data_IF_222658908969
#
_entry.id   IF_222658908969
#
_cell.length_a   1.000
_cell.length_b   1.000
_cell.length_c   1.000
_cell.angle_alpha   90.00
_cell.angle_beta   90.00
_cell.angle_gamma   90.00
#
_symmetry.space_group_name_H-M   'P 1'
#
loop_
_entity.id
_entity.type
_entity.pdbx_description
1 polymer ?
#
# COMPACT_ATOMS: atom_id res chain seq x y z
N UNK A 1 15.84 -33.65 6.46
CA UNK A 1 16.25 -32.85 6.06
C UNK A 1 15.81 -32.36 4.44
N UNK A 2 16.17 -33.39 3.64
CA UNK A 2 15.31 -33.19 2.47
C UNK A 2 13.76 -33.03 2.27
N UNK A 3 13.45 -33.72 3.32
CA UNK A 3 11.54 -33.55 3.41
C UNK A 3 11.06 -32.21 3.76
N UNK A 4 11.69 -31.76 5.20
CA UNK A 4 11.35 -30.08 4.88
C UNK A 4 11.81 -29.36 4.35
N UNK A 5 12.62 -29.16 3.42
CA UNK A 5 13.09 -28.87 2.48
C UNK A 5 12.05 -28.48 0.75
N UNK A 6 11.72 -29.62 0.99
CA UNK A 6 10.46 -30.18 0.30
C UNK A 6 9.44 -29.98 0.13
N UNK A 7 8.90 -29.72 1.63
CA UNK A 7 7.68 -29.19 2.06
C UNK A 7 7.69 -27.62 2.03
N UNK A 8 8.93 -27.34 2.59
CA UNK A 8 9.07 -26.17 2.55
C UNK A 8 8.64 -25.03 1.01
N UNK A 9 9.63 -25.47 0.19
CA UNK A 9 9.31 -25.17 -1.41
C UNK A 9 7.81 -25.06 -1.72
N UNK A 10 7.64 -26.78 -1.67
CA UNK A 10 5.89 -26.96 -1.71
C UNK A 10 4.85 -25.72 -1.33
N UNK A 11 4.94 -25.46 -0.10
CA UNK A 11 4.58 -24.19 0.58
C UNK A 11 4.73 -22.77 0.05
N UNK A 12 5.92 -22.59 0.00
CA UNK A 12 6.37 -21.62 -0.64
C UNK A 12 5.69 -21.16 -2.56
N UNK A 13 5.89 -22.02 -2.78
CA UNK A 13 5.43 -22.29 -4.49
C UNK A 13 3.83 -22.00 -4.51
N UNK A 14 2.95 -21.80 -3.25
CA UNK A 14 1.69 -21.66 -3.27
C UNK A 14 1.65 -19.94 -3.61
N UNK A 15 1.13 -19.53 -4.80
CA UNK A 15 1.33 -17.86 -5.10
C UNK A 15 0.62 -17.28 -4.02
N UNK A 16 -0.68 -17.74 -3.49
CA UNK A 16 -1.09 -16.33 -2.32
C UNK A 16 0.17 -16.43 -1.70
N UNK A 17 0.93 -16.88 -0.96
CA UNK A 17 2.23 -16.79 -0.30
C UNK A 17 3.41 -15.65 -0.74
N UNK A 18 3.66 -16.06 -1.86
CA UNK A 18 4.41 -15.27 -2.43
C UNK A 18 4.06 -13.99 -3.07
N UNK A 19 3.20 -13.94 -3.50
CA UNK A 19 2.41 -12.46 -3.63
C UNK A 19 2.26 -11.47 -2.31
N UNK A 20 1.71 -11.99 -1.38
CA UNK A 20 1.35 -11.73 0.09
C UNK A 20 3.08 -11.07 0.73
N UNK A 21 3.59 -12.32 0.36
CA UNK A 21 5.24 -12.15 1.05
C UNK A 21 6.23 -10.49 0.26
N UNK A 22 5.64 -10.63 -1.06
CA UNK A 22 6.34 -9.64 -1.87
C UNK A 22 5.85 -8.31 -1.65
N UNK A 23 4.68 -8.12 -1.40
CA UNK A 23 3.72 -7.01 -1.15
C UNK A 23 4.15 -6.54 0.39
N UNK A 24 4.29 -7.66 1.44
CA UNK A 24 4.78 -7.08 2.80
C UNK A 24 6.09 -6.27 2.68
N UNK A 25 6.89 -7.10 1.77
CA UNK A 25 8.64 -6.79 2.13
C UNK A 25 8.55 -5.24 0.94
N UNK A 26 7.96 -5.05 -0.35
CA UNK A 26 8.18 -3.85 -0.68
C UNK A 26 7.49 -3.09 0.61
N UNK A 27 6.45 -3.55 1.03
CA UNK A 27 5.40 -2.11 1.54
C UNK A 27 6.84 -1.79 2.86
N UNK A 28 7.03 -2.63 3.71
CA UNK A 28 7.80 -2.15 4.45
C UNK A 28 9.34 -1.42 4.38
N UNK A 29 10.00 -1.70 2.83
CA UNK A 29 11.14 -1.04 2.36
C UNK A 29 10.83 0.10 2.17
N UNK A 30 9.63 0.40 1.28
CA UNK A 30 9.04 1.69 0.94
C UNK A 30 8.76 2.86 2.24
N UNK A 31 8.03 2.18 3.47
CA UNK A 31 7.91 2.75 4.35
C UNK A 31 9.23 3.54 5.43
N UNK A 32 10.42 2.74 4.89
CA UNK A 32 11.43 2.69 5.78
C UNK A 32 12.35 4.15 4.32
N UNK A 33 12.09 3.91 2.85
CA UNK A 33 12.13 5.25 2.24
C UNK A 33 11.43 6.29 3.07
N UNK A 34 10.04 6.38 2.92
CA UNK A 34 9.47 7.28 3.27
C UNK A 34 9.68 8.26 4.76
N UNK A 35 10.19 7.24 5.81
CA UNK A 35 10.44 7.54 7.27
C UNK A 35 11.85 8.34 7.18
N UNK A 36 13.10 7.88 5.87
CA UNK A 36 14.29 8.82 6.20
C UNK A 36 13.94 9.93 5.47
N UNK A 37 12.87 10.09 4.11
CA UNK A 37 12.97 11.31 3.65
C UNK A 37 12.65 12.60 4.98
N UNK A 38 11.56 12.05 5.75
CA UNK A 38 10.50 12.56 6.70
C UNK A 38 11.93 12.91 7.73
N UNK A 39 12.78 11.79 8.69
CA UNK A 39 13.35 12.46 9.50
C UNK A 39 14.67 12.75 9.27
N UNK A 40 14.99 12.96 8.01
CA UNK A 40 16.55 13.40 7.65
C UNK A 40 16.47 14.40 6.97
N UNK A 41 15.44 14.99 6.05
CA UNK A 41 15.23 15.94 4.68
C UNK A 41 14.37 16.98 5.82
N UNK A 42 13.27 16.73 5.79
CA UNK A 42 11.81 16.98 6.87
C UNK A 42 12.12 17.79 8.07
N UNK A 43 12.59 17.06 8.96
CA UNK A 43 12.80 17.25 10.46
C UNK A 43 13.82 17.93 10.46
N UNK A 44 14.75 18.15 9.80
CA UNK A 44 16.08 19.21 10.00
C UNK A 44 15.48 20.44 9.67
N UNK A 45 15.01 20.66 8.17
CA UNK A 45 14.33 21.87 7.98
C UNK A 45 13.12 22.72 9.08
N UNK A 46 12.29 21.57 9.48
CA UNK A 46 11.20 22.15 10.41
C UNK A 46 12.37 22.43 11.30
N UNK A 47 13.04 22.35 11.85
CA UNK A 47 13.93 22.70 13.41
C UNK A 47 14.89 23.57 12.67
N UNK A 48 14.74 24.19 11.87
CA UNK A 48 15.76 25.33 11.58
C UNK A 48 14.60 26.72 11.51
N UNK A 49 13.50 25.96 11.02
CA UNK A 49 12.17 27.07 10.80
C UNK A 49 11.78 27.47 12.36
N UNK A 50 11.11 26.61 13.20
CA UNK A 50 10.88 25.96 14.86
C UNK A 50 12.55 26.72 15.38
N UNK A 51 13.22 27.27 15.00
CA UNK A 51 14.41 27.91 15.93
C UNK A 51 15.14 26.85 17.06
N UNK A 52 15.35 25.65 16.30
CA UNK A 52 16.24 24.56 17.42
C UNK A 52 15.21 23.72 18.38
N UNK A 53 14.16 24.12 18.18
CA UNK A 53 12.63 23.15 19.51
C UNK A 53 12.64 21.72 18.90
N UNK A 54 13.04 21.16 19.83
CA UNK A 54 13.45 19.76 19.50
C UNK A 54 12.15 19.45 20.40
N UNK A 55 10.93 18.89 20.27
CA UNK A 55 9.72 18.63 20.50
C UNK A 55 9.83 17.10 21.76
N UNK A 56 11.02 16.88 21.50
CA UNK A 56 11.00 15.32 22.43
C UNK A 56 11.28 16.02 23.58
N UNK A 57 12.36 17.19 23.54
CA UNK A 57 12.52 17.78 25.15
C UNK A 57 11.59 17.78 25.88
N UNK A 58 10.26 18.09 25.32
CA UNK A 58 8.94 18.39 26.09
C UNK A 58 8.44 17.21 27.12
N UNK A 59 8.62 17.66 28.21
CA UNK A 59 8.38 16.18 29.55
C UNK A 59 8.06 17.19 30.12
N UNK A 60 6.66 16.68 30.97
CA UNK A 60 6.72 17.02 32.65
C UNK A 60 6.74 15.81 33.38
N UNK A 61 8.13 16.27 34.17
CA UNK A 61 7.82 14.88 35.37
C UNK A 61 6.81 14.83 35.79
N UNK A 62 6.40 13.52 36.28
CA UNK A 62 5.36 13.29 36.95
C UNK A 62 5.66 12.90 38.83
N UNK A 63 6.78 12.99 39.15
CA UNK A 63 7.37 13.10 40.55
C UNK A 63 8.67 14.28 40.67
N UNK A 64 9.36 14.37 41.95
CA UNK A 64 10.73 14.75 42.37
C UNK A 64 11.30 13.70 42.51
N UNK A 65 12.67 13.55 41.82
CA UNK A 65 13.53 12.51 41.66
C UNK A 65 14.21 12.28 40.47
N UNK A 66 15.52 11.69 40.58
CA UNK A 66 16.38 11.67 39.22
C UNK A 66 15.62 10.49 38.51
N UNK A 67 14.85 9.44 39.24
CA UNK A 67 13.92 8.16 37.95
C UNK A 67 12.45 8.65 38.21
N UNK A 68 12.30 9.65 38.36
CA UNK A 68 11.04 10.16 38.24
C UNK A 68 9.91 10.18 36.59
N UNK A 69 9.03 9.40 36.84
CA UNK A 69 7.82 8.85 35.57
C UNK A 69 7.84 10.31 34.48
N UNK A 70 8.37 10.47 33.73
CA UNK A 70 8.14 11.47 32.68
C UNK A 70 6.53 11.64 31.68
N UNK A 71 6.04 12.66 31.84
CA UNK A 71 5.24 12.72 30.46
C UNK A 71 5.72 13.17 29.47
N UNK A 72 6.43 12.55 28.44
CA UNK A 72 6.62 12.84 27.23
C UNK A 72 5.72 13.00 26.14
N UNK A 73 5.06 14.40 26.35
CA UNK A 73 3.60 14.70 25.65
C UNK A 73 4.99 15.62 23.99
N UNK A 74 6.05 15.49 23.95
CA UNK A 74 6.88 16.05 22.55
C UNK A 74 6.91 15.04 22.00
N UNK A 75 7.34 13.53 22.49
CA UNK A 75 7.30 12.48 21.46
C UNK A 75 5.63 11.99 20.61
N UNK A 76 4.72 12.61 21.39
CA UNK A 76 3.41 12.31 21.01
C UNK A 76 2.92 13.29 19.82
N UNK A 77 3.67 14.85 20.27
CA UNK A 77 3.59 15.63 19.10
C UNK A 77 4.43 15.01 17.88
N UNK A 78 5.87 14.71 18.26
CA UNK A 78 6.70 14.44 17.18
C UNK A 78 6.16 13.21 15.85
N UNK A 79 5.58 12.35 16.40
CA UNK A 79 4.96 11.29 16.15
C UNK A 79 3.69 11.63 14.79
N UNK A 80 2.90 12.72 15.63
CA UNK A 80 1.64 13.49 14.98
C UNK A 80 2.15 14.21 13.74
N UNK A 81 3.57 14.59 13.67
CA UNK A 81 4.11 15.60 13.16
C UNK A 81 4.46 14.53 11.95
N UNK A 82 5.21 13.55 12.45
CA UNK A 82 5.99 12.26 11.44
C UNK A 82 4.65 11.98 10.45
N UNK A 83 3.38 11.32 11.39
CA UNK A 83 2.18 10.94 10.46
C UNK A 83 1.85 11.81 9.38
N UNK A 84 1.96 12.95 9.74
CA UNK A 84 0.89 13.92 9.07
C UNK A 84 1.97 14.19 7.71
N UNK A 85 3.62 14.50 7.97
CA UNK A 85 4.18 14.50 6.75
C UNK A 85 4.44 13.13 5.71
N UNK A 86 4.51 11.59 6.75
CA UNK A 86 4.47 10.66 5.62
C UNK A 86 2.97 11.01 4.70
N UNK A 87 2.08 11.21 5.22
CA UNK A 87 0.81 10.91 4.45
C UNK A 87 0.84 12.13 3.49
N UNK A 88 1.62 13.11 3.79
CA UNK A 88 1.59 14.10 2.83
C UNK A 88 2.70 13.79 1.59
N UNK A 89 3.71 13.19 2.11
CA UNK A 89 4.56 12.55 0.97
C UNK A 89 4.40 11.61 0.15
N UNK A 90 3.57 10.56 0.87
CA UNK A 90 2.69 9.62 0.06
C UNK A 90 1.66 10.18 -1.05
N UNK A 91 0.88 10.89 -0.58
CA UNK A 91 -0.15 11.79 -1.04
C UNK A 91 0.51 12.28 -2.22
N UNK A 92 1.86 13.15 -2.09
CA UNK A 92 2.43 13.56 -3.09
C UNK A 92 3.12 12.49 -4.51
N UNK A 93 3.64 11.70 -3.64
CA UNK A 93 4.27 10.17 -4.48
C UNK A 93 2.88 9.95 -5.72
N UNK A 94 1.53 9.53 -5.10
CA UNK A 94 0.42 8.99 -5.41
C UNK A 94 0.30 9.91 -6.28
N UNK A 95 -0.33 11.20 -6.28
CA UNK A 95 -0.57 12.39 -7.27
C UNK A 95 0.38 12.56 -8.27
N UNK A 96 1.83 12.32 -8.21
CA UNK A 96 3.07 12.49 -8.90
C UNK A 96 2.76 11.38 -10.53
N UNK A 97 2.70 9.88 -9.81
CA UNK A 97 2.35 8.96 -10.37
C UNK A 97 1.11 9.16 -11.70
N UNK A 98 0.16 9.27 -10.94
CA UNK A 98 -1.14 9.91 -11.26
C UNK A 98 -0.85 10.94 -12.79
N UNK A 99 -0.34 11.68 -12.10
CA UNK A 99 -0.19 12.41 -13.44
C UNK A 99 0.89 12.43 -14.41
N UNK A 100 2.03 11.53 -13.98
CA UNK A 100 2.51 11.27 -14.83
C UNK A 100 1.99 9.86 -15.64
N UNK A 101 1.21 9.18 -15.06
CA UNK A 101 0.13 8.09 -15.94
C UNK A 101 -0.65 9.10 -16.79
N UNK A 102 -1.23 10.07 -16.56
CA UNK A 102 -2.07 10.78 -17.24
C UNK A 102 -1.46 11.16 -18.36
N UNK A 103 0.10 11.56 -18.66
CA UNK A 103 1.04 12.18 -19.26
C UNK A 103 1.37 10.91 -20.21
N UNK A 104 1.72 9.89 -19.52
CA UNK A 104 1.85 8.50 -20.50
C UNK A 104 0.59 7.57 -20.73
N UNK A 105 -0.58 8.03 -20.69
CA UNK A 105 -1.41 7.03 -21.26
C UNK A 105 -1.30 6.69 -22.40
N UNK A 106 -0.89 5.46 -22.54
CA UNK A 106 -0.69 4.37 -23.45
C UNK A 106 0.07 3.06 -23.12
N UNK A 107 0.34 3.51 -21.98
CA UNK A 107 1.00 1.48 -21.19
C UNK A 107 0.45 1.63 -19.54
N UNK A 108 -0.51 0.19 -19.77
CA UNK A 108 -0.90 -0.57 -18.20
C UNK A 108 -1.17 0.77 -16.80
N UNK A 109 -2.29 0.83 -17.33
CA UNK A 109 -3.27 0.14 -16.17
C UNK A 109 -2.69 -0.54 -15.76
N UNK A 110 -2.20 -0.70 -14.12
CA UNK A 110 -2.49 -1.96 -13.35
C UNK A 110 -3.89 -2.36 -13.30
N UNK A 111 -4.52 -2.43 -14.00
CA UNK A 111 -5.35 -2.91 -14.78
C UNK A 111 -5.50 -4.66 -13.14
N UNK A 112 -6.49 -3.90 -11.93
CA UNK A 112 -7.38 -4.67 -11.59
C UNK A 112 -8.49 -5.81 -12.46
N UNK A 113 -8.23 -6.51 -13.10
CA UNK A 113 -8.87 -6.82 -14.34
C UNK A 113 -10.25 -8.08 -13.87
N UNK A 114 -11.22 -7.02 -13.17
CA UNK A 114 -12.35 -7.59 -13.15
C UNK A 114 -12.95 -8.89 -13.34
N UNK A 115 -12.89 -10.04 -13.15
CA UNK A 115 -13.50 -11.31 -13.39
C UNK A 115 -14.66 -10.80 -14.73
N UNK A 116 -14.48 -12.07 -15.68
CA UNK A 116 -15.45 -11.77 -16.78
C UNK A 116 -17.23 -11.98 -15.97
N UNK A 117 -17.87 -11.18 -16.37
CA UNK A 117 -19.60 -11.61 -15.75
C UNK A 117 -20.43 -11.97 -16.54
N UNK A 118 -20.75 -13.29 -16.52
CA UNK A 118 -22.12 -13.54 -17.03
C UNK A 118 -23.14 -12.85 -17.04
N UNK A 119 -23.49 -12.80 -18.61
CA UNK A 119 -24.58 -11.55 -19.57
C UNK A 119 -25.97 -11.70 -18.72
N UNK A 120 -26.19 -13.43 -18.30
CA UNK A 120 -26.87 -13.95 -17.87
C UNK A 120 -27.58 -14.38 -16.35
N UNK A 121 -26.62 -14.12 -15.79
CA UNK A 121 -26.49 -14.63 -13.98
C UNK A 121 -26.05 -13.65 -13.56
N UNK A 122 -25.32 -12.55 -14.43
CA UNK A 122 -24.25 -11.78 -13.53
C UNK A 122 -23.28 -12.29 -12.37
N UNK A 123 -23.36 -13.58 -12.48
CA UNK A 123 -22.03 -14.06 -11.84
C UNK A 123 -21.04 -14.13 -12.14
N UNK A 124 -19.65 -14.27 -11.73
CA UNK A 124 -18.05 -14.20 -12.45
C UNK A 124 -17.81 -15.68 -12.75
N UNK A 125 -17.60 -15.34 -13.65
CA UNK A 125 -17.16 -16.86 -14.94
C UNK A 125 -15.55 -16.66 -15.72
N UNK A 126 -14.87 -17.78 -15.55
CA UNK A 126 -13.73 -17.78 -15.97
C UNK A 126 -13.87 -17.49 -17.35
N UNK A 127 -12.20 -16.78 -17.35
CA UNK A 127 -11.97 -16.37 -18.93
C UNK A 127 -12.14 -17.78 -19.72
N UNK A 128 -12.47 -17.52 -21.17
CA UNK A 128 -12.87 -18.25 -21.96
C UNK A 128 -13.93 -19.24 -21.70
N UNK A 129 -14.45 -19.27 -21.16
CA UNK A 129 -16.29 -20.15 -20.83
C UNK A 129 -16.86 -19.88 -21.87
N UNK A 130 -16.88 -20.92 -22.55
CA UNK A 130 -18.45 -21.32 -23.97
C UNK A 130 -19.66 -21.39 -22.84
N UNK A 131 -19.51 -21.76 -21.71
CA UNK A 131 -20.85 -22.01 -21.00
C UNK A 131 -20.65 -21.57 -18.96
N UNK A 132 -21.44 -20.96 -18.56
CA UNK A 132 -21.47 -20.55 -17.37
C UNK A 132 -21.78 -21.73 -16.47
N UNK A 133 -20.62 -21.86 -15.28
CA UNK A 133 -20.97 -23.00 -14.32
C UNK A 133 -22.84 -22.68 -13.66
N UNK A 134 -22.45 -21.34 -13.56
CA UNK A 134 -23.59 -20.81 -12.39
C UNK A 134 -24.95 -21.20 -13.08
N UNK A 135 -25.77 -20.89 -14.60
CA UNK A 135 -26.57 -20.74 -14.62
C UNK A 135 -26.77 -21.88 -16.32
N UNK A 136 -25.91 -22.24 -16.37
CA UNK A 136 -25.52 -23.23 -17.36
C UNK A 136 -25.47 -23.02 -18.92
N UNK A 137 -26.21 -21.46 -19.00
CA UNK A 137 -26.28 -20.65 -20.08
C UNK A 137 -25.06 -20.78 -20.82
N UNK A 138 -25.01 -20.89 -22.46
CA UNK A 138 -24.54 -21.15 -23.42
C UNK A 138 -23.92 -19.57 -23.72
N UNK A 139 -22.77 -19.28 -23.38
CA UNK A 139 -22.66 -17.73 -23.56
C UNK A 139 -22.15 -17.80 -25.19
N UNK A 140 -22.92 -16.33 -25.84
CA UNK A 140 -22.67 -15.92 -27.03
C UNK A 140 -21.48 -15.29 -27.76
N UNK A 141 -20.52 -15.48 -26.95
CA UNK A 141 -18.85 -15.15 -27.29
C UNK A 141 -18.62 -15.67 -25.65
N UNK A 142 -17.05 -16.32 -26.11
CA UNK A 142 -16.24 -16.99 -24.66
C UNK A 142 -16.21 -15.89 -24.11
N UNK A 143 -16.37 -16.26 -22.23
CA UNK A 143 -16.09 -14.98 -21.61
C UNK A 143 -14.80 -14.09 -21.42
N UNK A 144 -14.84 -13.05 -21.71
CA UNK A 144 -13.97 -12.04 -21.44
C UNK A 144 -13.42 -11.14 -20.92
N UNK A 145 -12.22 -11.19 -20.01
CA UNK A 145 -12.72 -10.04 -19.30
C UNK A 145 -12.99 -8.77 -20.04
N UNK A 146 -13.60 -7.51 -19.43
CA UNK A 146 -14.53 -7.00 -20.19
C UNK A 146 -13.17 -5.15 -19.66
N UNK A 147 -12.77 -5.07 -20.51
CA UNK A 147 -11.72 -3.67 -19.82
C UNK A 147 -12.92 -2.83 -19.74
N UNK A 148 -12.34 -2.32 -18.56
CA UNK A 148 -13.46 -1.25 -18.13
C UNK A 148 -13.58 0.30 -19.10
N UNK A 149 -14.81 -0.22 -19.90
CA UNK A 149 -14.80 0.82 -21.13
C UNK A 149 -14.99 2.66 -20.39
N UNK A 150 -13.98 3.18 -20.96
CA UNK A 150 -13.43 4.25 -20.00
C UNK A 150 -14.76 5.14 -20.46
N UNK A 151 -14.88 5.65 -18.59
CA UNK A 151 -15.83 6.93 -18.74
C UNK A 151 -16.36 7.71 -19.88
N UNK A 152 -16.77 7.87 -20.49
CA UNK A 152 -16.97 8.51 -21.77
C UNK A 152 -16.92 10.34 -21.05
N UNK A 153 -16.46 11.36 -22.21
CA UNK A 153 -16.10 12.69 -21.70
C UNK A 153 -16.66 13.33 -20.60
#
# INVERSE_FOLDING_TARGET
MKKFFEEFKEFINQGNVMDLAVAVVIGTAFTAIVNSVVSDLIMPLISLVTGGIDFSDMKIPLGTGPDAAAFTYGNFINAVIQFLIIALVVFLIVKALSRARMLTRRGKHIEEQDAPKCPFCLEEVNEGATRCPHCTAELPAPATTTPKAGGKA
#
